data_IF_064941745888
#
_entry.id   IF_064941745888
#
_cell.length_a   1.000
_cell.length_b   1.000
_cell.length_c   1.000
_cell.angle_alpha   90.00
_cell.angle_beta   90.00
_cell.angle_gamma   90.00
#
_symmetry.space_group_name_H-M   'P 1'
#
loop_
_entity.id
_entity.type
_entity.pdbx_description
1 polymer ?
2 non-polymer ?
3 water ?
#
# COMPACT_ATOMS: atom_id res chain seq x y z
N UNK A 11 -18.35 17.46 1.98
CA UNK A 11 -16.91 17.32 2.34
C UNK A 11 -16.34 18.70 2.71
N UNK A 12 -15.37 18.82 3.62
CA UNK A 12 -14.84 20.16 4.05
C UNK A 12 -14.30 20.98 2.87
N UNK A 13 -14.88 22.12 2.63
CA UNK A 13 -14.46 23.00 1.53
C UNK A 13 -13.42 23.99 2.06
N UNK A 14 -12.28 24.05 1.40
CA UNK A 14 -11.17 24.90 1.81
C UNK A 14 -11.11 26.10 0.88
N UNK A 15 -10.89 27.31 1.44
CA UNK A 15 -10.80 28.46 0.56
C UNK A 15 -9.41 28.51 -0.08
N UNK A 16 -9.30 28.90 -1.36
CA UNK A 16 -7.99 28.89 -2.02
C UNK A 16 -6.94 29.77 -1.37
N UNK A 17 -7.35 30.84 -0.67
CA UNK A 17 -6.39 31.69 0.00
C UNK A 17 -5.67 30.98 1.14
N UNK A 18 -6.17 29.83 1.59
CA UNK A 18 -5.54 29.08 2.66
C UNK A 18 -4.50 28.10 2.16
N UNK A 19 -4.34 27.96 0.84
CA UNK A 19 -3.51 26.92 0.24
C UNK A 19 -2.36 27.59 -0.51
N UNK A 20 -1.16 27.07 -0.30
CA UNK A 20 0.04 27.53 -1.00
C UNK A 20 0.70 26.31 -1.59
N UNK A 21 0.78 26.24 -2.93
CA UNK A 21 1.50 25.18 -3.60
C UNK A 21 2.97 25.56 -3.69
N UNK A 22 3.85 24.65 -3.29
CA UNK A 22 5.28 24.94 -3.20
C UNK A 22 6.11 24.14 -4.18
N UNK A 23 5.89 22.83 -4.28
CA UNK A 23 6.77 21.96 -5.03
C UNK A 23 5.94 20.88 -5.71
N UNK A 24 6.27 20.58 -6.97
CA UNK A 24 5.63 19.46 -7.65
C UNK A 24 6.20 18.16 -7.11
N UNK A 25 5.33 17.20 -6.82
CA UNK A 25 5.75 15.89 -6.35
C UNK A 25 5.19 14.74 -7.15
N UNK A 26 4.35 15.01 -8.16
CA UNK A 26 3.81 13.93 -8.96
C UNK A 26 2.83 14.45 -9.99
N UNK A 27 2.16 13.52 -10.65
CA UNK A 27 1.23 13.82 -11.73
C UNK A 27 -0.16 13.27 -11.41
N UNK A 28 -1.18 14.06 -11.73
CA UNK A 28 -2.56 13.60 -11.66
C UNK A 28 -3.12 13.25 -13.03
N UNK A 29 -4.38 12.85 -13.03
CA UNK A 29 -5.02 12.43 -14.29
C UNK A 29 -5.26 13.61 -15.22
N UNK A 30 -5.49 14.80 -14.67
CA UNK A 30 -5.54 16.02 -15.46
C UNK A 30 -5.11 17.20 -14.59
N UNK A 31 -3.87 17.19 -14.16
CA UNK A 31 -3.34 18.15 -13.21
C UNK A 31 -2.04 17.63 -12.63
N UNK A 32 -1.44 18.41 -11.73
CA UNK A 32 -0.27 17.91 -11.01
C UNK A 32 -0.57 17.68 -9.53
N UNK A 33 0.40 17.06 -8.87
CA UNK A 33 0.37 16.82 -7.42
C UNK A 33 1.51 17.61 -6.79
N UNK A 34 1.19 18.33 -5.72
CA UNK A 34 2.12 19.25 -5.09
C UNK A 34 2.24 18.95 -3.61
N UNK A 35 3.39 19.32 -3.06
CA UNK A 35 3.50 19.56 -1.63
C UNK A 35 3.26 21.05 -1.39
N UNK A 36 2.58 21.36 -0.31
CA UNK A 36 2.32 22.74 0.03
C UNK A 36 1.98 22.91 1.48
N UNK A 37 1.41 24.08 1.80
CA UNK A 37 1.03 24.43 3.16
C UNK A 37 -0.44 24.80 3.20
N UNK A 38 -1.10 24.46 4.30
CA UNK A 38 -2.50 24.77 4.53
C UNK A 38 -2.64 25.57 5.82
N UNK A 39 -3.44 26.63 5.76
CA UNK A 39 -3.74 27.45 6.92
C UNK A 39 -5.01 26.97 7.61
N UNK A 45 0.31 28.65 12.12
CA UNK A 45 -0.08 27.27 12.52
C UNK A 45 -0.24 26.41 11.28
N UNK A 46 0.43 26.83 10.24
CA UNK A 46 0.49 26.17 8.95
C UNK A 46 0.78 24.68 9.08
N UNK A 47 0.07 23.84 8.31
CA UNK A 47 0.39 22.42 8.28
C UNK A 47 0.77 22.02 6.86
N UNK A 48 1.78 21.17 6.68
CA UNK A 48 2.13 20.70 5.34
C UNK A 48 1.04 19.78 4.80
N UNK A 49 0.82 19.86 3.49
CA UNK A 49 -0.23 19.10 2.83
C UNK A 49 0.26 18.63 1.46
N UNK A 50 -0.41 17.60 0.94
CA UNK A 50 -0.28 17.21 -0.46
C UNK A 50 -1.54 17.67 -1.18
N UNK A 51 -1.38 18.09 -2.44
CA UNK A 51 -2.43 18.77 -3.18
C UNK A 51 -2.48 18.21 -4.59
N UNK A 52 -3.63 17.65 -4.97
CA UNK A 52 -3.86 17.15 -6.32
C UNK A 52 -4.84 18.09 -7.00
N UNK A 53 -4.48 18.62 -8.17
CA UNK A 53 -5.30 19.59 -8.87
C UNK A 53 -5.97 18.98 -10.10
N UNK A 54 -7.07 19.61 -10.50
CA UNK A 54 -7.79 19.30 -11.74
C UNK A 54 -7.81 20.58 -12.57
N UNK A 55 -7.04 20.59 -13.62
CA UNK A 55 -6.77 21.83 -14.39
C UNK A 55 -7.79 22.11 -15.49
N UNK A 56 -7.81 23.34 -15.95
CA UNK A 56 -8.77 23.83 -16.93
C UNK A 56 -8.76 22.94 -18.16
N UNK A 57 -9.96 22.59 -18.61
CA UNK A 57 -10.14 21.72 -19.74
C UNK A 57 -10.49 20.30 -19.38
N UNK A 58 -10.54 19.97 -18.08
CA UNK A 58 -10.93 18.64 -17.68
C UNK A 58 -12.31 18.30 -18.22
N UNK A 59 -12.53 17.01 -18.47
CA UNK A 59 -13.79 16.53 -19.02
C UNK A 59 -14.82 16.32 -17.91
N UNK A 60 -16.06 16.07 -18.34
CA UNK A 60 -17.11 15.75 -17.38
C UNK A 60 -16.77 14.51 -16.57
N UNK A 61 -16.28 13.47 -17.21
CA UNK A 61 -15.92 12.20 -16.51
C UNK A 61 -14.76 12.46 -15.56
N UNK A 62 -13.80 13.25 -15.96
CA UNK A 62 -12.71 13.58 -15.05
C UNK A 62 -13.20 14.31 -13.80
N UNK A 63 -14.12 15.26 -13.97
CA UNK A 63 -14.69 15.95 -12.80
C UNK A 63 -15.48 14.99 -11.92
N UNK A 64 -16.30 14.13 -12.52
CA UNK A 64 -17.04 13.15 -11.75
C UNK A 64 -16.08 12.26 -10.95
N UNK A 65 -15.01 11.80 -11.60
CA UNK A 65 -14.06 10.91 -10.91
C UNK A 65 -13.26 11.66 -9.84
N UNK A 66 -12.93 12.92 -10.11
CA UNK A 66 -12.13 13.70 -9.16
C UNK A 66 -12.92 14.02 -7.90
N UNK A 67 -14.13 14.57 -8.07
CA UNK A 67 -14.97 14.84 -6.90
C UNK A 67 -15.45 13.55 -6.26
N UNK A 68 -15.67 12.49 -7.05
CA UNK A 68 -16.02 11.22 -6.46
C UNK A 68 -14.91 10.67 -5.58
N UNK A 69 -13.66 10.89 -6.00
CA UNK A 69 -12.53 10.50 -5.19
C UNK A 69 -12.52 11.26 -3.87
N UNK A 70 -12.64 12.58 -3.94
CA UNK A 70 -12.70 13.36 -2.70
C UNK A 70 -13.83 12.87 -1.82
N UNK A 71 -14.98 12.54 -2.43
CA UNK A 71 -16.13 12.11 -1.66
C UNK A 71 -15.88 10.81 -0.90
N UNK A 72 -15.26 9.83 -1.56
CA UNK A 72 -14.98 8.58 -0.87
C UNK A 72 -13.91 8.76 0.20
N UNK A 73 -12.88 9.56 -0.09
CA UNK A 73 -11.83 9.79 0.89
C UNK A 73 -12.38 10.50 2.12
N UNK A 74 -13.34 11.41 1.91
CA UNK A 74 -13.90 12.16 3.02
C UNK A 74 -14.64 11.28 4.00
N UNK A 75 -15.18 10.14 3.55
CA UNK A 75 -15.90 9.29 4.47
C UNK A 75 -15.02 8.26 5.19
N UNK A 76 -13.74 8.17 4.87
CA UNK A 76 -12.85 7.28 5.61
C UNK A 76 -12.26 8.03 6.80
N UNK A 77 -12.31 7.39 7.98
CA UNK A 77 -11.72 7.94 9.20
C UNK A 77 -11.03 6.79 9.91
N UNK A 78 -9.77 6.57 9.59
CA UNK A 78 -9.01 5.45 10.20
C UNK A 78 -7.54 5.80 10.34
N UNK A 79 -6.91 5.35 11.42
CA UNK A 79 -5.51 5.59 11.70
C UNK A 79 -4.60 5.17 10.54
N UNK A 80 -5.01 4.19 9.74
CA UNK A 80 -4.14 3.62 8.71
C UNK A 80 -4.63 3.91 7.31
N UNK A 81 -5.41 4.98 7.14
CA UNK A 81 -5.91 5.46 5.85
C UNK A 81 -5.54 6.93 5.75
N UNK A 82 -5.01 7.34 4.59
CA UNK A 82 -4.64 8.73 4.39
C UNK A 82 -5.83 9.64 4.69
N UNK A 83 -5.55 10.74 5.40
CA UNK A 83 -6.60 11.65 5.82
C UNK A 83 -6.80 12.80 4.84
N UNK A 84 -8.05 13.03 4.47
CA UNK A 84 -8.41 14.17 3.63
C UNK A 84 -8.53 15.42 4.51
N UNK A 85 -7.79 16.48 4.16
CA UNK A 85 -7.99 17.76 4.83
C UNK A 85 -9.19 18.49 4.26
N UNK A 86 -9.38 18.43 2.95
CA UNK A 86 -10.56 19.01 2.36
C UNK A 86 -10.40 19.12 0.85
N UNK A 87 -11.32 19.88 0.27
CA UNK A 87 -11.42 19.97 -1.19
C UNK A 87 -11.64 21.43 -1.54
N UNK A 88 -11.17 21.81 -2.72
CA UNK A 88 -11.57 23.04 -3.35
C UNK A 88 -12.39 22.65 -4.56
N UNK A 89 -13.71 22.87 -4.48
CA UNK A 89 -14.62 22.62 -5.59
C UNK A 89 -15.28 23.88 -6.12
N UNK A 90 -15.33 24.95 -5.32
CA UNK A 90 -16.02 26.18 -5.71
C UNK A 90 -15.16 27.12 -6.56
N UNK A 91 -13.87 26.83 -6.70
CA UNK A 91 -12.97 27.67 -7.48
C UNK A 91 -12.10 26.76 -8.35
N UNK A 92 -11.50 27.35 -9.37
CA UNK A 92 -10.63 26.64 -10.29
C UNK A 92 -9.20 27.12 -10.07
N UNK A 93 -8.23 26.20 -10.13
CA UNK A 93 -8.41 24.77 -10.34
C UNK A 93 -8.96 24.08 -9.09
N UNK A 94 -9.71 23.01 -9.29
CA UNK A 94 -10.18 22.24 -8.15
C UNK A 94 -9.03 21.45 -7.55
N UNK A 95 -9.15 21.14 -6.25
CA UNK A 95 -8.04 20.52 -5.53
C UNK A 95 -8.54 19.49 -4.54
N UNK A 96 -7.77 18.41 -4.39
CA UNK A 96 -7.91 17.47 -3.28
C UNK A 96 -6.70 17.65 -2.38
N UNK A 97 -6.93 17.87 -1.09
CA UNK A 97 -5.86 18.23 -0.16
C UNK A 97 -5.82 17.21 0.96
N UNK A 98 -4.68 16.55 1.13
CA UNK A 98 -4.51 15.55 2.17
C UNK A 98 -3.39 15.96 3.10
N UNK A 99 -3.34 15.27 4.24
CA UNK A 99 -2.16 15.36 5.09
C UNK A 99 -0.92 14.98 4.30
N UNK A 100 0.24 15.43 4.78
CA UNK A 100 1.52 15.18 4.13
C UNK A 100 2.36 14.29 5.04
N UNK A 101 2.92 13.25 4.42
CA UNK A 101 3.78 12.26 5.11
C UNK A 101 5.24 12.51 4.72
N UNK A 102 6.01 13.09 5.61
CA UNK A 102 7.44 13.45 5.35
C UNK A 102 8.25 12.24 4.85
N UNK A 103 8.04 11.05 5.38
CA UNK A 103 8.85 9.90 4.99
C UNK A 103 8.46 9.31 3.64
N UNK A 104 7.36 9.78 3.04
CA UNK A 104 7.01 9.41 1.68
C UNK A 104 6.49 7.99 1.55
N UNK A 105 6.59 7.47 0.32
CA UNK A 105 6.06 6.15 0.00
C UNK A 105 6.92 5.04 0.60
N UNK A 106 6.24 3.96 1.00
CA UNK A 106 6.86 2.89 1.77
C UNK A 106 7.91 2.13 0.96
N UNK A 107 7.70 1.94 -0.35
CA UNK A 107 8.67 1.17 -1.12
C UNK A 107 10.03 1.87 -1.17
N UNK A 108 10.01 3.16 -1.52
CA UNK A 108 11.25 3.94 -1.58
C UNK A 108 11.86 4.10 -0.20
N UNK A 109 11.01 4.31 0.82
CA UNK A 109 11.46 4.44 2.20
C UNK A 109 12.26 3.22 2.63
N UNK A 110 11.71 2.02 2.42
CA UNK A 110 12.43 0.81 2.84
C UNK A 110 13.72 0.60 2.05
N UNK A 111 13.70 0.88 0.74
CA UNK A 111 14.91 0.72 -0.08
C UNK A 111 16.01 1.66 0.36
N UNK A 112 15.65 2.83 0.92
CA UNK A 112 16.62 3.81 1.38
C UNK A 112 17.04 3.60 2.82
N UNK A 113 16.45 2.63 3.50
CA UNK A 113 16.72 2.34 4.91
C UNK A 113 16.97 0.86 5.12
N UNK A 114 17.67 0.24 4.17
CA UNK A 114 17.85 -1.21 4.15
C UNK A 114 18.46 -1.70 5.45
N UNK A 115 17.77 -2.63 6.11
CA UNK A 115 18.29 -3.25 7.30
C UNK A 115 18.21 -2.43 8.57
N UNK A 116 17.50 -1.29 8.57
CA UNK A 116 17.56 -0.37 9.69
C UNK A 116 16.52 -0.61 10.76
N UNK A 117 15.56 -1.51 10.55
CA UNK A 117 14.46 -1.69 11.49
C UNK A 117 14.50 -3.08 12.11
N UNK A 118 13.84 -3.21 13.26
CA UNK A 118 13.69 -4.51 13.87
C UNK A 118 12.57 -5.29 13.18
N UNK A 119 12.61 -6.60 13.35
CA UNK A 119 11.50 -7.43 12.87
C UNK A 119 10.19 -6.94 13.45
N UNK A 120 10.17 -6.59 14.73
CA UNK A 120 8.92 -6.15 15.36
C UNK A 120 8.40 -4.86 14.71
N UNK A 121 9.30 -3.93 14.37
CA UNK A 121 8.89 -2.72 13.66
C UNK A 121 8.29 -3.06 12.29
N UNK A 122 8.93 -3.96 11.55
CA UNK A 122 8.41 -4.33 10.23
C UNK A 122 7.05 -4.98 10.34
N UNK A 123 6.88 -5.91 11.28
CA UNK A 123 5.59 -6.55 11.47
C UNK A 123 4.54 -5.54 11.93
N UNK A 124 4.94 -4.55 12.75
CA UNK A 124 4.01 -3.51 13.17
C UNK A 124 3.49 -2.70 11.98
N UNK A 125 4.35 -2.43 11.00
CA UNK A 125 3.89 -1.75 9.80
C UNK A 125 2.84 -2.58 9.08
N UNK A 126 3.09 -3.89 8.98
CA UNK A 126 2.13 -4.76 8.31
C UNK A 126 0.80 -4.82 9.05
N UNK A 127 0.83 -4.84 10.39
CA UNK A 127 -0.43 -4.82 11.12
C UNK A 127 -1.22 -3.56 10.80
N UNK A 128 -0.54 -2.40 10.74
CA UNK A 128 -1.23 -1.17 10.44
C UNK A 128 -1.85 -1.17 9.05
N UNK A 129 -1.08 -1.60 8.05
CA UNK A 129 -1.61 -1.72 6.69
C UNK A 129 -2.82 -2.64 6.68
N UNK A 130 -2.72 -3.79 7.37
CA UNK A 130 -3.83 -4.74 7.41
C UNK A 130 -5.05 -4.14 8.08
N UNK A 131 -4.86 -3.34 9.15
CA UNK A 131 -6.00 -2.70 9.81
C UNK A 131 -6.67 -1.71 8.86
N UNK A 132 -5.89 -0.95 8.10
CA UNK A 132 -6.50 -0.04 7.13
C UNK A 132 -7.26 -0.80 6.06
N UNK A 133 -6.70 -1.91 5.60
CA UNK A 133 -7.38 -2.72 4.57
C UNK A 133 -8.64 -3.38 5.13
N UNK A 134 -8.60 -3.85 6.38
CA UNK A 134 -9.82 -4.38 7.00
C UNK A 134 -10.92 -3.34 6.97
N UNK A 135 -10.58 -2.10 7.34
CA UNK A 135 -11.54 -1.02 7.33
C UNK A 135 -12.09 -0.77 5.93
N UNK A 136 -11.20 -0.65 4.93
CA UNK A 136 -11.68 -0.44 3.56
C UNK A 136 -12.61 -1.58 3.11
N UNK A 137 -12.19 -2.82 3.34
CA UNK A 137 -13.02 -3.95 2.93
C UNK A 137 -14.37 -3.93 3.63
N UNK A 138 -14.39 -3.61 4.93
CA UNK A 138 -15.64 -3.52 5.67
C UNK A 138 -16.53 -2.41 5.15
N UNK A 139 -15.94 -1.31 4.69
CA UNK A 139 -16.67 -0.20 4.10
C UNK A 139 -17.08 -0.46 2.65
N UNK A 140 -16.84 -1.68 2.16
CA UNK A 140 -17.19 -2.10 0.80
C UNK A 140 -16.38 -1.34 -0.25
N UNK A 141 -15.12 -1.05 0.06
CA UNK A 141 -14.23 -0.39 -0.87
C UNK A 141 -13.13 -1.37 -1.28
N UNK A 142 -13.09 -1.72 -2.57
CA UNK A 142 -12.03 -2.56 -3.11
C UNK A 142 -10.93 -1.65 -3.65
N UNK A 143 -9.70 -1.86 -3.16
CA UNK A 143 -8.61 -0.95 -3.49
C UNK A 143 -8.14 -1.11 -4.93
N UNK A 144 -7.83 -2.35 -5.33
CA UNK A 144 -7.37 -2.76 -6.66
C UNK A 144 -5.92 -2.46 -6.99
N UNK A 145 -5.23 -1.64 -6.19
CA UNK A 145 -3.83 -1.30 -6.50
C UNK A 145 -3.01 -1.26 -5.23
N UNK A 146 -3.22 -2.21 -4.34
CA UNK A 146 -2.47 -2.23 -3.09
C UNK A 146 -1.05 -2.70 -3.36
N UNK A 147 -0.08 -1.89 -2.96
CA UNK A 147 1.35 -2.13 -3.19
C UNK A 147 2.07 -1.12 -2.30
N UNK A 148 3.32 -1.41 -1.97
CA UNK A 148 4.04 -0.51 -1.08
C UNK A 148 4.17 0.90 -1.64
N UNK A 149 4.20 1.05 -2.97
CA UNK A 149 4.28 2.38 -3.56
C UNK A 149 3.05 3.23 -3.27
N UNK A 150 1.94 2.60 -2.84
CA UNK A 150 0.71 3.33 -2.51
C UNK A 150 0.47 3.45 -1.00
N UNK A 151 1.50 3.23 -0.19
CA UNK A 151 1.41 3.34 1.25
C UNK A 151 2.37 4.44 1.69
N UNK A 152 1.87 5.38 2.50
CA UNK A 152 2.69 6.48 3.02
C UNK A 152 3.07 6.19 4.46
N UNK A 153 4.24 6.70 4.86
CA UNK A 153 4.82 6.46 6.19
C UNK A 153 4.99 7.80 6.88
N UNK A 154 4.45 7.91 8.10
CA UNK A 154 4.66 9.15 8.87
C UNK A 154 5.87 9.04 9.79
N UNK A 155 6.10 10.10 10.57
CA UNK A 155 7.25 10.17 11.47
C UNK A 155 7.08 9.34 12.73
N UNK A 156 5.96 8.62 12.88
CA UNK A 156 5.79 7.63 13.93
C UNK A 156 5.89 6.20 13.36
N UNK A 157 6.28 6.06 12.10
CA UNK A 157 6.35 4.78 11.39
C UNK A 157 4.97 4.21 11.10
N UNK A 158 3.93 5.04 11.19
CA UNK A 158 2.57 4.59 10.92
C UNK A 158 2.35 4.61 9.42
N UNK A 159 1.85 3.50 8.90
CA UNK A 159 1.60 3.33 7.48
C UNK A 159 0.15 3.69 7.17
N UNK A 160 -0.05 4.47 6.13
CA UNK A 160 -1.37 4.91 5.73
C UNK A 160 -1.63 4.48 4.29
N UNK A 161 -2.64 3.63 4.11
CA UNK A 161 -3.03 3.20 2.77
C UNK A 161 -3.52 4.40 2.00
N UNK A 162 -3.07 4.52 0.75
CA UNK A 162 -3.38 5.61 -0.15
C UNK A 162 -3.59 5.01 -1.53
N UNK A 163 -3.88 5.86 -2.52
CA UNK A 163 -3.91 5.41 -3.92
C UNK A 163 -3.52 6.60 -4.79
N UNK A 164 -2.33 6.54 -5.37
CA UNK A 164 -1.82 7.61 -6.22
C UNK A 164 -2.16 7.40 -7.68
N UNK A 165 -2.96 6.39 -8.01
CA UNK A 165 -3.14 6.00 -9.39
C UNK A 165 -2.01 5.12 -9.88
N UNK A 166 -2.15 4.64 -11.12
CA UNK A 166 -1.16 3.73 -11.69
C UNK A 166 0.12 4.46 -12.06
N UNK A 186 -0.30 -3.41 -12.61
CA UNK A 186 0.57 -4.02 -11.61
C UNK A 186 0.37 -5.52 -11.55
N UNK A 187 0.73 -6.19 -12.64
CA UNK A 187 0.55 -7.64 -12.75
C UNK A 187 1.08 -8.36 -11.51
N UNK A 188 2.30 -8.00 -11.08
CA UNK A 188 2.92 -8.83 -10.04
C UNK A 188 2.32 -8.59 -8.64
N UNK A 189 1.42 -7.62 -8.48
CA UNK A 189 0.69 -7.44 -7.24
C UNK A 189 -0.75 -7.97 -7.31
N UNK A 190 -1.20 -8.43 -8.46
CA UNK A 190 -2.62 -8.67 -8.71
C UNK A 190 -2.96 -10.16 -8.68
N UNK A 191 -4.09 -10.49 -8.03
CA UNK A 191 -4.51 -11.88 -7.92
C UNK A 191 -4.84 -12.47 -9.29
N UNK A 192 -4.69 -13.78 -9.45
CA UNK A 192 -4.97 -14.41 -10.76
C UNK A 192 -6.37 -14.12 -11.31
N UNK A 193 -7.42 -14.15 -10.47
CA UNK A 193 -8.77 -13.94 -11.00
C UNK A 193 -8.98 -12.50 -11.46
N UNK A 194 -8.27 -11.55 -10.85
CA UNK A 194 -8.37 -10.16 -11.27
C UNK A 194 -7.68 -9.95 -12.61
N UNK A 195 -6.52 -10.58 -12.80
CA UNK A 195 -5.87 -10.55 -14.10
C UNK A 195 -6.70 -11.28 -15.16
N UNK A 196 -7.19 -12.48 -14.82
CA UNK A 196 -7.78 -13.36 -15.83
C UNK A 196 -9.15 -12.87 -16.29
N UNK A 197 -10.00 -12.44 -15.35
CA UNK A 197 -11.36 -12.08 -15.75
C UNK A 197 -11.87 -10.84 -15.04
N UNK A 198 -10.97 -10.01 -14.50
CA UNK A 198 -11.31 -8.69 -14.00
C UNK A 198 -12.14 -8.75 -12.72
N UNK A 199 -11.99 -9.83 -11.95
CA UNK A 199 -12.74 -9.97 -10.70
C UNK A 199 -11.89 -9.39 -9.58
N UNK A 200 -12.16 -8.12 -9.28
CA UNK A 200 -11.49 -7.39 -8.21
C UNK A 200 -12.40 -7.37 -6.99
N UNK A 201 -11.91 -7.92 -5.89
CA UNK A 201 -12.67 -7.97 -4.63
C UNK A 201 -11.71 -7.73 -3.49
N UNK A 202 -12.24 -7.70 -2.27
CA UNK A 202 -11.34 -7.64 -1.13
C UNK A 202 -10.44 -8.86 -1.04
N UNK A 203 -10.83 -9.99 -1.66
CA UNK A 203 -9.96 -11.16 -1.63
C UNK A 203 -8.82 -11.05 -2.62
N UNK A 204 -9.01 -10.32 -3.75
CA UNK A 204 -7.84 -10.01 -4.55
C UNK A 204 -6.95 -8.97 -3.87
N UNK A 205 -7.55 -8.05 -3.09
CA UNK A 205 -6.73 -7.17 -2.26
C UNK A 205 -5.90 -7.97 -1.25
N UNK A 206 -6.42 -9.10 -0.75
CA UNK A 206 -5.64 -9.92 0.17
C UNK A 206 -4.41 -10.50 -0.52
N UNK A 207 -4.57 -10.95 -1.76
CA UNK A 207 -3.39 -11.38 -2.53
C UNK A 207 -2.35 -10.27 -2.59
N UNK A 208 -2.79 -9.05 -2.94
CA UNK A 208 -1.88 -7.91 -3.01
C UNK A 208 -1.21 -7.67 -1.66
N UNK A 209 -1.98 -7.79 -0.57
CA UNK A 209 -1.42 -7.60 0.76
C UNK A 209 -0.29 -8.59 1.02
N UNK A 210 -0.45 -9.85 0.59
CA UNK A 210 0.65 -10.80 0.71
C UNK A 210 1.90 -10.32 -0.01
N UNK A 211 1.74 -9.77 -1.21
CA UNK A 211 2.89 -9.20 -1.92
C UNK A 211 3.49 -8.04 -1.11
N UNK A 212 2.63 -7.19 -0.53
CA UNK A 212 3.14 -6.09 0.31
C UNK A 212 3.91 -6.63 1.53
N UNK A 213 3.44 -7.74 2.13
CA UNK A 213 4.20 -8.33 3.23
C UNK A 213 5.60 -8.70 2.77
N UNK A 214 5.70 -9.28 1.58
CA UNK A 214 7.00 -9.63 1.03
C UNK A 214 7.85 -8.40 0.75
N UNK A 215 7.24 -7.34 0.18
CA UNK A 215 7.97 -6.09 0.00
C UNK A 215 8.53 -5.56 1.31
N UNK A 216 7.71 -5.55 2.36
CA UNK A 216 8.17 -5.00 3.63
C UNK A 216 9.32 -5.83 4.17
N UNK A 217 9.15 -7.16 4.22
CA UNK A 217 10.15 -8.02 4.86
C UNK A 217 11.47 -8.07 4.08
N UNK A 218 11.46 -7.69 2.80
CA UNK A 218 12.68 -7.65 1.99
C UNK A 218 13.25 -6.24 1.85
N UNK A 219 12.67 -5.25 2.54
CA UNK A 219 13.10 -3.86 2.39
C UNK A 219 12.93 -3.36 0.94
N UNK A 220 11.82 -3.72 0.33
CA UNK A 220 11.49 -3.15 -0.97
C UNK A 220 12.08 -3.85 -2.15
N UNK A 221 12.33 -5.16 -2.06
CA UNK A 221 12.78 -5.86 -3.24
C UNK A 221 11.68 -5.93 -4.29
N UNK A 222 12.09 -6.04 -5.53
CA UNK A 222 11.13 -6.12 -6.62
C UNK A 222 10.53 -7.53 -6.64
N UNK A 223 9.22 -7.67 -6.50
CA UNK A 223 8.62 -9.02 -6.53
C UNK A 223 8.97 -9.74 -7.83
N UNK A 224 9.43 -10.98 -7.69
CA UNK A 224 9.79 -11.86 -8.80
C UNK A 224 11.03 -11.41 -9.56
N UNK A 225 11.74 -10.40 -9.04
CA UNK A 225 13.02 -9.93 -9.60
C UNK A 225 12.82 -9.64 -11.10
N UNK A 226 13.67 -10.19 -11.96
CA UNK A 226 13.67 -9.80 -13.37
C UNK A 226 12.68 -10.59 -14.22
N UNK A 227 11.86 -11.47 -13.63
CA UNK A 227 10.86 -12.16 -14.44
C UNK A 227 9.97 -11.13 -15.12
N UNK A 228 9.61 -11.42 -16.37
CA UNK A 228 8.67 -10.59 -17.09
C UNK A 228 7.25 -10.84 -16.57
N UNK A 229 6.33 -9.95 -16.95
CA UNK A 229 4.95 -10.12 -16.52
C UNK A 229 4.38 -11.48 -16.95
N UNK A 230 4.66 -11.90 -18.18
CA UNK A 230 4.15 -13.19 -18.63
C UNK A 230 4.78 -14.33 -17.84
N UNK A 231 6.08 -14.22 -17.55
CA UNK A 231 6.77 -15.25 -16.77
C UNK A 231 6.21 -15.33 -15.35
N UNK A 232 5.85 -14.19 -14.75
CA UNK A 232 5.25 -14.21 -13.42
C UNK A 232 3.92 -14.95 -13.44
N UNK A 233 3.06 -14.64 -14.40
CA UNK A 233 1.76 -15.31 -14.47
C UNK A 233 1.92 -16.81 -14.72
N UNK A 234 2.87 -17.19 -15.59
CA UNK A 234 3.11 -18.60 -15.85
C UNK A 234 3.60 -19.30 -14.59
N UNK A 235 4.52 -18.68 -13.85
CA UNK A 235 5.02 -19.28 -12.63
C UNK A 235 3.90 -19.47 -11.61
N UNK A 236 3.08 -18.44 -11.44
CA UNK A 236 1.96 -18.52 -10.50
C UNK A 236 1.01 -19.63 -10.91
N UNK A 237 0.70 -19.72 -12.20
CA UNK A 237 -0.23 -20.74 -12.66
C UNK A 237 0.36 -22.15 -12.50
N UNK A 238 1.69 -22.28 -12.63
CA UNK A 238 2.38 -23.54 -12.43
C UNK A 238 2.56 -23.90 -10.95
N UNK A 239 2.15 -23.02 -10.03
CA UNK A 239 2.21 -23.31 -8.61
C UNK A 239 3.36 -22.69 -7.84
N UNK A 240 4.29 -22.02 -8.53
CA UNK A 240 5.40 -21.40 -7.82
C UNK A 240 4.93 -20.15 -7.06
N UNK A 241 5.63 -19.85 -5.97
CA UNK A 241 5.34 -18.68 -5.16
C UNK A 241 6.66 -18.05 -4.75
N UNK A 242 6.61 -16.77 -4.39
CA UNK A 242 7.81 -16.07 -3.95
C UNK A 242 8.46 -16.83 -2.78
N UNK A 243 9.78 -16.96 -2.77
CA UNK A 243 10.48 -17.63 -1.67
C UNK A 243 10.53 -16.74 -0.43
N UNK A 244 10.91 -17.35 0.69
CA UNK A 244 10.93 -16.58 1.91
C UNK A 244 11.99 -15.48 1.82
N UNK A 245 11.68 -14.31 2.38
CA UNK A 245 12.73 -13.29 2.59
C UNK A 245 13.76 -13.79 3.58
N UNK A 246 14.93 -13.15 3.55
CA UNK A 246 15.94 -13.37 4.57
C UNK A 246 15.40 -12.89 5.92
N UNK A 247 15.77 -13.60 6.99
CA UNK A 247 15.48 -13.18 8.36
C UNK A 247 13.99 -13.06 8.64
N UNK A 248 13.15 -13.88 7.97
CA UNK A 248 11.71 -13.68 8.05
C UNK A 248 11.10 -14.64 9.07
N UNK A 249 10.31 -14.15 10.02
CA UNK A 249 9.60 -15.06 10.92
C UNK A 249 8.79 -16.08 10.15
N UNK A 250 8.88 -17.34 10.62
CA UNK A 250 8.09 -18.41 10.02
C UNK A 250 6.61 -18.07 9.95
N UNK A 251 6.07 -17.47 11.01
CA UNK A 251 4.63 -17.17 11.03
C UNK A 251 4.28 -16.16 9.95
N UNK A 252 5.17 -15.21 9.68
CA UNK A 252 4.92 -14.19 8.66
C UNK A 252 4.96 -14.79 7.26
N UNK A 253 5.92 -15.69 7.00
CA UNK A 253 5.95 -16.32 5.69
C UNK A 253 4.74 -17.22 5.48
N UNK A 254 4.33 -17.97 6.52
CA UNK A 254 3.13 -18.79 6.41
C UNK A 254 1.92 -17.93 6.08
N UNK A 255 1.81 -16.76 6.70
CA UNK A 255 0.66 -15.91 6.44
C UNK A 255 0.68 -15.37 5.01
N UNK A 256 1.84 -14.92 4.52
CA UNK A 256 1.84 -14.39 3.16
C UNK A 256 1.53 -15.50 2.16
N UNK A 257 1.99 -16.72 2.41
CA UNK A 257 1.68 -17.83 1.51
C UNK A 257 0.18 -18.09 1.44
N UNK A 258 -0.52 -17.97 2.57
CA UNK A 258 -1.96 -18.21 2.55
C UNK A 258 -2.72 -17.09 1.85
N UNK A 259 -2.15 -15.89 1.77
CA UNK A 259 -2.73 -14.85 0.95
C UNK A 259 -2.65 -15.17 -0.53
N UNK A 260 -1.73 -16.06 -0.93
CA UNK A 260 -1.50 -16.39 -2.33
C UNK A 260 -2.13 -17.71 -2.75
N UNK A 261 -3.20 -18.14 -2.09
CA UNK A 261 -3.90 -19.32 -2.56
C UNK A 261 -4.61 -19.02 -3.88
N UNK A 262 -4.50 -19.94 -4.82
CA UNK A 262 -5.17 -19.77 -6.10
C UNK A 262 -6.67 -19.60 -5.91
N UNK A 263 -7.27 -20.41 -5.05
CA UNK A 263 -8.71 -20.36 -4.82
C UNK A 263 -9.03 -19.19 -3.89
N UNK A 264 -9.72 -18.19 -4.44
CA UNK A 264 -10.04 -16.95 -3.74
C UNK A 264 -10.68 -17.22 -2.39
N UNK A 265 -11.61 -18.17 -2.32
CA UNK A 265 -12.35 -18.42 -1.10
C UNK A 265 -11.49 -18.96 0.03
N UNK A 266 -10.31 -19.50 -0.28
CA UNK A 266 -9.45 -20.07 0.75
C UNK A 266 -8.54 -19.03 1.40
N UNK A 267 -8.41 -17.84 0.81
CA UNK A 267 -7.53 -16.85 1.39
C UNK A 267 -8.12 -16.33 2.70
N UNK A 268 -7.27 -15.93 3.64
CA UNK A 268 -7.79 -15.27 4.85
C UNK A 268 -8.53 -14.00 4.49
N UNK A 269 -9.49 -13.63 5.32
CA UNK A 269 -10.06 -12.29 5.21
C UNK A 269 -9.15 -11.32 5.96
N UNK A 270 -9.34 -10.03 5.70
CA UNK A 270 -8.52 -9.06 6.42
C UNK A 270 -8.70 -9.13 7.94
N UNK A 271 -9.91 -9.49 8.42
CA UNK A 271 -10.07 -9.64 9.87
C UNK A 271 -9.15 -10.73 10.42
N UNK A 272 -8.95 -11.81 9.66
CA UNK A 272 -8.04 -12.88 10.10
C UNK A 272 -6.61 -12.40 10.12
N UNK A 273 -6.22 -11.64 9.10
CA UNK A 273 -4.85 -11.12 9.00
C UNK A 273 -4.55 -10.19 10.17
N UNK A 274 -5.46 -9.25 10.44
CA UNK A 274 -5.26 -8.33 11.57
C UNK A 274 -5.15 -9.09 12.87
N UNK A 275 -6.03 -10.07 13.08
CA UNK A 275 -6.02 -10.81 14.33
C UNK A 275 -4.70 -11.53 14.54
N UNK A 276 -4.19 -12.19 13.50
CA UNK A 276 -2.94 -12.94 13.60
C UNK A 276 -1.78 -11.99 13.86
N UNK A 277 -1.70 -10.90 13.09
CA UNK A 277 -0.60 -9.96 13.28
C UNK A 277 -0.64 -9.34 14.67
N UNK A 278 -1.83 -9.03 15.17
CA UNK A 278 -1.93 -8.47 16.51
C UNK A 278 -1.48 -9.46 17.57
N UNK A 279 -1.80 -10.76 17.39
CA UNK A 279 -1.38 -11.74 18.38
C UNK A 279 0.11 -12.00 18.33
N UNK A 280 0.69 -11.99 17.13
CA UNK A 280 2.14 -12.19 17.02
C UNK A 280 2.89 -11.05 17.67
N UNK A 281 2.44 -9.81 17.45
CA UNK A 281 3.08 -8.64 18.04
C UNK A 281 2.96 -8.68 19.57
N UNK A 282 1.81 -9.10 20.08
CA UNK A 282 1.59 -9.05 21.52
C UNK A 282 2.29 -10.17 22.27
N UNK A 283 2.72 -11.22 21.57
CA UNK A 283 3.56 -12.29 22.10
C UNK A 283 4.79 -12.35 21.21
N UNK A 284 5.66 -11.34 21.31
CA UNK A 284 6.70 -11.16 20.27
C UNK A 284 7.71 -12.29 20.18
N UNK A 285 7.85 -13.14 21.20
CA UNK A 285 8.71 -14.30 21.03
C UNK A 285 8.24 -15.19 19.88
N UNK A 286 6.95 -15.11 19.53
CA UNK A 286 6.43 -15.86 18.40
C UNK A 286 7.15 -15.53 17.10
N UNK A 287 7.74 -14.35 16.99
CA UNK A 287 8.42 -13.90 15.78
C UNK A 287 9.88 -14.33 15.71
N UNK A 288 10.41 -14.97 16.77
CA UNK A 288 11.82 -15.34 16.77
C UNK A 288 12.11 -16.59 15.96
N UNK A 289 11.12 -17.43 15.72
CA UNK A 289 11.29 -18.62 14.90
C UNK A 289 11.28 -18.21 13.44
N UNK A 290 12.39 -18.43 12.73
CA UNK A 290 12.55 -17.95 11.37
C UNK A 290 12.35 -19.07 10.35
N UNK A 291 11.74 -18.71 9.22
CA UNK A 291 11.67 -19.62 8.09
C UNK A 291 13.06 -19.78 7.47
N UNK A 292 13.34 -20.98 6.98
CA UNK A 292 14.60 -21.25 6.31
C UNK A 292 14.71 -20.43 5.05
N UNK A 293 15.86 -19.79 4.84
CA UNK A 293 16.11 -19.03 3.62
C UNK A 293 16.89 -19.89 2.64
N UNK A 294 16.39 -19.99 1.41
CA UNK A 294 17.05 -20.78 0.37
C UNK A 294 18.18 -19.96 -0.24
N UNK A 295 19.44 -20.36 -0.02
CA UNK A 295 20.54 -19.57 -0.56
C UNK A 295 20.63 -19.78 -2.06
N UNK A 296 20.90 -18.69 -2.78
CA UNK A 296 21.12 -18.81 -4.21
C UNK A 296 22.58 -19.02 -4.55
N UNK A 297 23.45 -18.77 -3.59
CA UNK A 297 24.88 -18.69 -3.80
C UNK A 297 25.53 -19.45 -2.66
N UNK A 298 26.58 -20.19 -2.98
CA UNK A 298 27.26 -21.02 -1.99
C UNK A 298 28.67 -20.48 -1.85
N UNK A 299 29.04 -20.12 -0.62
CA UNK A 299 30.41 -19.74 -0.28
C UNK A 299 30.92 -20.78 0.70
N UNK A 300 31.98 -21.48 0.33
CA UNK A 300 32.58 -22.47 1.20
C UNK A 300 33.94 -21.96 1.66
N UNK A 301 34.14 -21.91 2.97
CA UNK A 301 35.36 -21.43 3.61
C UNK A 301 35.66 -22.38 4.74
N UNK A 302 36.92 -22.40 5.22
CA UNK A 302 37.24 -23.18 6.42
C UNK A 302 36.86 -22.41 7.68
X LIG B 1 -7.46 5.66 0.73
X LIG B 1 -7.53 4.96 -0.14
X LIG B 1 -8.50 4.19 -0.08
X LIG B 1 -6.56 4.41 -0.34
X LIG B 1 -7.75 5.79 -1.31
X LIG B 1 -7.04 6.99 -1.54
X LIG B 1 -8.66 5.41 -2.29
X LIG B 1 -8.87 6.19 -3.42
X LIG B 1 -8.16 7.37 -3.62
X LIG B 1 -7.21 7.79 -2.69
X LIG B 1 -6.57 8.97 -2.95
X LIG B 1 -5.36 9.29 -2.43
X LIG B 1 -4.70 8.55 -1.71
X LIG B 1 -4.89 10.61 -2.65
X LIG B 1 -3.67 10.99 -2.09
X LIG B 1 -5.61 11.58 -3.36
X LIG B 1 -5.12 12.89 -3.51
X LIG B 1 -3.89 13.25 -2.94
X LIG B 1 -3.39 14.54 -3.08
X LIG B 1 -3.17 12.28 -2.24
X LIG B 1 -2.02 12.66 -1.69
X LIG B 1 -0.78 12.36 -2.15
X LIG B 1 0.24 12.46 -1.30
X LIG B 1 -0.53 12.02 -3.44
X LIG B 1 -1.26 11.84 -4.54
X LIG B 1 -0.43 11.48 -5.52
X LIG B 1 0.72 11.45 -5.09
X LIG B 1 1.94 11.10 -5.86
X LIG B 1 0.72 11.77 -3.81
X LIG B 1 1.75 11.86 -2.94
X LIG B 1 1.50 12.20 -1.68
X LIG B 1 2.53 12.32 -0.76
X LIG B 1 3.79 12.16 -1.16
X LIG B 1 4.84 12.28 -0.24
X LIG B 1 4.55 12.56 1.09
X LIG B 1 3.23 12.73 1.51
X LIG B 1 2.21 12.60 0.56
#
# INVERSE_FOLDING_TARGET
>A
GDPNQAVLKFTTEIHPSCVTRQKVIGAGEFGEVYKGMLKTSSGKKEVPVAIKTLKAGYTEKQRVDFLGEAGIMGQFSHHNIIRLEGVISKYKPMMIITEYMENGALDKFLREKDGEFSVLQLVGMLRGIAAGMKYLANMNYVHRDLAARNILVNSNLVCKVSDFGLSRVLEDDPEATYTTSGGKIPIRWTAPEAISYRKFTSASDVWSFGIVMWEVMTYGERPYWELSNHEVMKAINDGFRLPTPMDCPSAIYQLMMQCWQQERARRPKFADIVSILDKLIRAPDSLKTLADFDPRVSIRLPSTSG
>B hetero
1 G02 FBI CBG FBJ FBK CBC CBE CBB CBD CBF CBA NAZ CAY OBH CAS CAT CAU CAV CAW CAX CAQ NAP C6 N1 C5 CAO NAN NAM CAR C4 N3 C2 CAA NAC CAE CAF NAD CAB
#
